data_IF_857010908452
#
_entry.id   IF_857010908452
#
_cell.length_a   1.000
_cell.length_b   1.000
_cell.length_c   1.000
_cell.angle_alpha   90.00
_cell.angle_beta   90.00
_cell.angle_gamma   90.00
#
_symmetry.space_group_name_H-M   'P 1'
#
loop_
_entity.id
_entity.type
_entity.pdbx_description
1 polymer ?
#
# COMPACT_ATOMS: atom_id res chain seq x y z
N UNK A 1 -9.79 15.16 -80.32
CA UNK A 1 -9.34 14.70 -78.98
C UNK A 1 -9.65 15.32 -77.94
N UNK A 2 -10.24 14.49 -76.92
CA UNK A 2 -10.65 15.16 -75.83
C UNK A 2 -10.37 14.66 -75.00
N UNK A 3 -8.94 15.24 -74.19
CA UNK A 3 -8.77 14.69 -72.32
C UNK A 3 -9.17 14.91 -71.57
N UNK A 4 -9.66 13.62 -70.97
CA UNK A 4 -10.16 14.09 -69.30
C UNK A 4 -9.13 13.60 -68.61
N UNK A 5 -9.29 14.66 -67.68
CA UNK A 5 -8.47 14.89 -66.21
C UNK A 5 -9.36 14.29 -65.33
N UNK A 6 -8.48 13.39 -64.68
CA UNK A 6 -9.01 12.58 -63.65
C UNK A 6 -8.94 12.89 -62.70
N UNK A 7 -9.64 14.15 -61.36
CA UNK A 7 -9.10 14.33 -60.59
C UNK A 7 -9.21 13.31 -59.33
N UNK A 8 -8.26 12.16 -58.97
CA UNK A 8 -8.25 11.72 -57.63
C UNK A 8 -8.66 12.72 -56.19
N UNK A 9 -9.04 12.40 -55.54
CA UNK A 9 -9.68 13.18 -53.94
C UNK A 9 -8.50 12.77 -53.13
N UNK A 10 -7.54 13.57 -53.12
CA UNK A 10 -6.60 13.12 -51.59
C UNK A 10 -7.45 13.04 -50.42
N UNK A 11 -7.63 11.88 -49.64
CA UNK A 11 -7.95 11.76 -48.71
C UNK A 11 -6.73 12.17 -47.72
N UNK A 12 -6.67 12.98 -46.58
CA UNK A 12 -5.97 13.22 -45.96
C UNK A 12 -6.53 12.50 -44.82
N UNK A 13 -6.00 11.30 -44.28
CA UNK A 13 -6.75 10.75 -43.19
C UNK A 13 -6.02 11.73 -41.66
N UNK A 14 -6.54 12.38 -41.03
CA UNK A 14 -6.36 13.25 -39.96
C UNK A 14 -5.99 12.00 -39.04
N UNK A 15 -4.66 11.60 -38.31
CA UNK A 15 -4.52 10.68 -37.38
C UNK A 15 -4.63 11.63 -35.83
N UNK A 16 -5.85 11.64 -34.80
CA UNK A 16 -5.86 11.93 -33.77
C UNK A 16 -4.67 11.14 -33.25
N UNK A 17 -3.75 12.02 -32.61
CA UNK A 17 -2.83 11.45 -31.35
C UNK A 17 -3.72 12.14 -29.95
N UNK A 18 -4.32 10.58 -29.73
CA UNK A 18 -4.96 10.60 -28.50
C UNK A 18 -3.72 11.09 -27.40
N UNK A 19 -3.54 12.17 -27.40
CA UNK A 19 -2.57 12.28 -25.49
C UNK A 19 -3.09 11.62 -24.66
N UNK A 20 -2.35 10.54 -24.66
CA UNK A 20 -2.93 10.05 -23.24
C UNK A 20 -1.94 10.73 -22.16
N UNK A 21 -3.06 11.54 -20.90
CA UNK A 21 -2.41 12.22 -20.23
C UNK A 21 -1.47 11.49 -18.83
N UNK A 22 -0.13 11.66 -19.26
CA UNK A 22 0.66 10.77 -18.12
C UNK A 22 0.08 11.05 -16.72
N UNK A 23 -0.27 10.13 -15.90
CA UNK A 23 -0.40 10.23 -15.01
C UNK A 23 0.79 10.43 -14.10
N UNK A 24 1.21 11.79 -13.26
CA UNK A 24 1.70 12.41 -12.15
C UNK A 24 1.51 11.77 -10.74
N UNK A 25 0.38 11.70 -10.62
CA UNK A 25 0.23 11.67 -9.12
C UNK A 25 0.30 10.29 -8.19
N UNK A 26 0.75 10.82 -7.12
CA UNK A 26 1.05 9.64 -5.98
C UNK A 26 0.02 9.18 -5.12
N UNK A 27 -0.52 7.77 -4.79
CA UNK A 27 -1.55 7.70 -4.55
C UNK A 27 -1.43 7.45 -3.24
N UNK A 28 -2.98 7.69 -2.62
CA UNK A 28 -3.04 8.08 -1.25
C UNK A 28 -3.80 6.84 -0.18
N UNK A 29 -3.00 6.75 1.05
CA UNK A 29 -3.21 5.82 2.42
C UNK A 29 -4.04 6.51 2.76
N UNK A 30 -5.08 6.82 3.40
CA UNK A 30 -6.44 7.53 4.32
C UNK A 30 -6.35 6.94 5.03
N UNK A 31 -6.48 6.82 6.52
CA UNK A 31 -6.86 6.43 7.50
C UNK A 31 -8.69 7.01 7.41
N UNK A 32 -9.58 5.47 8.05
CA UNK A 32 -10.94 6.08 7.85
C UNK A 32 -11.49 6.57 9.21
N UNK A 33 -10.91 7.15 10.19
CA UNK A 33 -11.40 7.49 11.57
C UNK A 33 -10.96 6.82 12.21
N UNK A 34 -12.18 5.81 13.34
CA UNK A 34 -11.62 4.75 14.70
C UNK A 34 -12.01 3.75 14.21
N UNK A 35 -12.12 2.95 13.07
CA UNK A 35 -12.41 1.86 12.78
C UNK A 35 -10.26 1.60 12.00
N UNK A 36 -9.34 2.71 11.28
CA UNK A 36 -8.41 2.50 10.94
C UNK A 36 -7.70 1.64 12.07
N UNK A 37 -6.87 0.43 11.51
CA UNK A 37 -5.81 0.03 12.00
C UNK A 37 -4.64 -0.58 11.24
N UNK A 38 -3.67 -1.04 11.31
CA UNK A 38 -3.11 -0.63 12.37
C UNK A 38 -2.81 0.86 12.59
N UNK A 39 -3.01 1.71 13.87
CA UNK A 39 -2.54 3.06 14.48
C UNK A 39 -0.86 2.76 14.92
N UNK A 40 -0.42 4.01 14.88
CA UNK A 40 0.81 4.03 15.40
C UNK A 40 0.91 3.86 17.18
N UNK A 41 1.45 2.69 17.87
CA UNK A 41 1.64 2.32 18.76
C UNK A 41 0.86 1.31 19.28
N UNK A 42 0.01 0.81 18.63
CA UNK A 42 -1.04 -0.35 18.64
C UNK A 42 -0.84 -1.43 19.41
N UNK A 43 -1.01 -2.03 20.08
CA UNK A 43 -0.73 -3.04 21.06
C UNK A 43 -1.41 -4.46 20.77
N UNK A 44 -1.05 -5.40 20.18
CA UNK A 44 -1.60 -6.59 19.28
C UNK A 44 -1.04 -7.91 20.35
N UNK A 45 -2.01 -8.70 20.88
CA UNK A 45 -1.86 -10.24 21.56
C UNK A 45 -1.18 -11.24 20.67
N UNK A 46 -0.36 -11.80 20.90
CA UNK A 46 0.09 -13.27 20.21
C UNK A 46 -1.35 -13.92 20.19
N UNK A 47 -1.64 -14.73 19.15
CA UNK A 47 -2.57 -15.60 18.98
C UNK A 47 -3.93 -14.49 18.77
N UNK A 48 -4.02 -12.96 17.99
CA UNK A 48 -4.95 -12.38 18.23
C UNK A 48 -4.87 -11.76 16.87
N UNK A 49 -5.89 -11.22 16.21
CA UNK A 49 -5.43 -10.18 14.99
C UNK A 49 -5.41 -9.13 14.98
N UNK A 50 -5.25 -8.37 13.78
CA UNK A 50 -4.89 -7.05 13.24
C UNK A 50 -6.20 -6.83 12.55
N UNK A 51 -7.51 -5.99 12.89
CA UNK A 51 -8.15 -5.67 11.45
C UNK A 51 -8.02 -4.59 11.23
N UNK A 52 -7.27 -4.78 9.78
CA UNK A 52 -6.69 -3.79 8.82
C UNK A 52 -7.81 -2.90 8.35
N UNK A 53 -7.82 -1.95 8.61
CA UNK A 53 -9.30 -0.98 7.55
C UNK A 53 -8.33 0.17 7.12
N UNK A 54 -7.99 0.27 5.86
CA UNK A 54 -7.71 1.72 5.72
C UNK A 54 -8.19 2.55 3.46
N UNK A 55 -8.37 3.39 3.58
CA UNK A 55 -8.90 3.81 2.00
C UNK A 55 -7.85 3.87 1.23
N UNK A 56 -7.76 3.36 -0.17
CA UNK A 56 -6.68 4.07 -0.85
C UNK A 56 -7.48 4.50 -1.92
N UNK A 57 -6.75 5.84 -2.25
CA UNK A 57 -7.39 6.33 -3.62
C UNK A 57 -5.78 7.07 -4.88
N UNK A 58 -6.59 7.36 -5.75
CA UNK A 58 -5.51 7.29 -6.75
C UNK A 58 -6.49 8.60 -7.66
N UNK A 59 -6.30 9.58 -8.13
CA UNK A 59 -6.68 9.71 -9.46
C UNK A 59 -7.20 9.10 -10.95
N UNK A 60 -6.04 8.40 -10.86
CA UNK A 60 -6.37 7.18 -12.42
C UNK A 60 -6.45 5.76 -12.07
N UNK A 61 -6.01 5.34 -11.79
CA UNK A 61 -6.52 4.02 -11.30
C UNK A 61 -5.29 3.27 -10.21
N UNK A 62 -5.98 2.53 -8.73
CA UNK A 62 -4.97 1.90 -8.25
C UNK A 62 -4.63 0.30 -9.05
N UNK A 63 -3.63 0.07 -8.61
CA UNK A 63 -2.99 -1.18 -8.81
C UNK A 63 -3.30 -2.36 -7.90
N UNK A 64 -2.29 -2.07 -6.10
CA UNK A 64 -2.25 -3.16 -5.87
C UNK A 64 -1.58 -2.63 -4.59
N UNK A 65 -1.74 -3.21 -3.32
CA UNK A 65 -1.08 -2.54 -2.24
C UNK A 65 -0.25 -4.03 -1.74
N UNK A 66 0.75 -4.09 -0.98
CA UNK A 66 1.87 -4.91 -0.28
C UNK A 66 1.17 -4.23 1.71
N UNK A 67 1.68 -5.51 2.18
CA UNK A 67 1.43 -5.23 3.84
C UNK A 67 2.96 -6.33 3.99
N UNK A 68 4.02 -5.67 5.00
CA UNK A 68 4.50 -5.94 5.26
C UNK A 68 4.94 -6.06 6.49
N UNK A 69 5.28 -6.80 7.32
CA UNK A 69 5.47 -6.59 8.85
C UNK A 69 7.17 -7.18 9.08
N UNK A 70 8.22 -6.74 9.87
CA UNK A 70 8.84 -7.49 10.09
C UNK A 70 9.29 -6.79 11.60
N UNK A 71 10.35 -7.35 12.50
CA UNK A 71 10.76 -7.36 14.20
C UNK A 71 11.32 -6.16 13.84
N UNK A 72 11.49 -4.82 14.84
CA UNK A 72 12.25 -3.47 15.09
C UNK A 72 12.88 -3.79 16.60
N UNK A 73 13.81 -5.46 16.99
CA UNK A 73 14.30 -5.27 17.92
C UNK A 73 15.71 -4.74 18.05
N UNK A 74 16.23 -4.20 16.99
CA UNK A 74 17.54 -3.30 17.17
C UNK A 74 17.05 -2.08 16.98
N UNK A 75 16.11 -1.10 17.25
CA UNK A 75 15.48 0.12 17.18
C UNK A 75 15.89 0.79 15.26
N UNK A 76 15.87 0.08 14.24
CA UNK A 76 15.79 0.22 13.03
C UNK A 76 15.38 1.45 12.55
N UNK A 77 14.98 2.67 11.74
CA UNK A 77 14.39 3.41 11.25
C UNK A 77 13.26 3.10 9.83
N UNK A 78 12.02 3.06 9.73
CA UNK A 78 12.00 3.00 8.44
C UNK A 78 10.61 4.26 8.30
N UNK A 79 10.37 4.62 9.52
CA UNK A 79 9.56 5.51 9.76
C UNK A 79 9.07 6.77 8.73
N UNK A 80 7.58 6.79 8.18
CA UNK A 80 7.13 7.61 7.72
C UNK A 80 6.12 8.82 8.40
N UNK A 81 6.04 8.32 9.65
CA UNK A 81 4.95 8.33 11.07
C UNK A 81 5.98 8.08 12.32
N UNK A 82 7.31 8.66 12.35
CA UNK A 82 7.76 8.19 13.65
C UNK A 82 7.09 8.80 15.18
N UNK A 83 5.79 8.09 15.37
CA UNK A 83 5.71 8.44 16.79
C UNK A 83 6.75 8.07 17.93
N UNK A 84 6.90 8.47 18.89
CA UNK A 84 7.26 7.73 20.59
C UNK A 84 6.47 7.36 20.99
N UNK A 85 6.52 5.99 20.25
CA UNK A 85 6.33 4.56 20.91
C UNK A 85 6.99 3.53 21.72
N UNK A 86 6.33 3.66 23.03
CA UNK A 86 7.12 2.99 23.95
C UNK A 86 8.44 1.61 23.37
N UNK A 87 9.71 1.51 23.74
CA UNK A 87 10.31 0.50 23.35
C UNK A 87 10.69 -0.07 24.31
N UNK A 88 11.29 -1.20 24.33
CA UNK A 88 12.04 -2.40 25.46
C UNK A 88 13.10 -2.07 24.34
N UNK A 89 14.53 -2.59 25.72
CA UNK A 89 15.77 -2.76 25.32
C UNK A 89 15.92 -4.05 23.78
N UNK A 90 17.04 -3.34 23.19
CA UNK A 90 17.12 -3.87 21.59
C UNK A 90 17.64 -5.34 22.12
N UNK A 91 17.65 -6.68 21.40
CA UNK A 91 17.20 -7.87 21.66
C UNK A 91 17.44 -8.63 20.71
N UNK A 92 17.95 -9.52 20.12
CA UNK A 92 18.45 -10.28 19.42
C UNK A 92 16.97 -11.21 18.92
N UNK A 93 16.13 -11.54 17.85
CA UNK A 93 15.26 -12.10 17.21
C UNK A 93 15.20 -13.51 17.19
N UNK A 94 14.37 -14.41 18.51
CA UNK A 94 14.17 -15.89 17.99
C UNK A 94 13.75 -16.80 17.17
N UNK A 95 12.77 -16.19 17.35
CA UNK A 95 11.13 -16.15 16.16
C UNK A 95 10.47 -15.01 16.02
N UNK A 96 10.81 -14.37 15.15
CA UNK A 96 10.07 -13.22 14.51
C UNK A 96 8.91 -13.21 13.76
N UNK A 97 7.65 -12.32 14.02
CA UNK A 97 6.79 -12.56 12.71
C UNK A 97 7.59 -11.77 11.58
N UNK A 98 7.58 -12.29 10.41
CA UNK A 98 7.96 -11.94 9.01
C UNK A 98 6.07 -12.22 8.39
N UNK A 99 6.14 -10.88 7.49
CA UNK A 99 5.14 -11.24 6.49
C UNK A 99 5.37 -9.77 6.02
N UNK A 100 5.18 -10.58 4.58
CA UNK A 100 5.51 -9.81 2.98
C UNK A 100 4.28 -10.53 2.21
N UNK A 101 3.27 -10.03 1.75
CA UNK A 101 1.96 -9.89 0.97
C UNK A 101 1.49 -8.80 0.22
N UNK A 102 1.52 -9.38 -1.27
CA UNK A 102 0.84 -8.45 -2.12
C UNK A 102 -0.46 -9.15 -2.23
N UNK A 103 -1.61 -8.00 -2.43
CA UNK A 103 -3.03 -7.59 -2.82
C UNK A 103 -3.24 -7.34 -3.95
N UNK A 104 -3.88 -7.73 -4.98
CA UNK A 104 -4.32 -7.18 -6.35
C UNK A 104 -5.43 -5.98 -5.41
N UNK A 105 -5.76 -4.71 -6.32
CA UNK A 105 -6.98 -3.88 -6.54
C UNK A 105 -7.77 -4.16 -7.71
N UNK A 106 -8.84 -4.86 -7.82
CA UNK A 106 -9.53 -4.94 -9.06
C UNK A 106 -9.48 -3.89 -9.93
N UNK A 107 -9.13 -4.02 -11.49
CA UNK A 107 -8.56 -2.73 -12.32
C UNK A 107 -10.36 -1.82 -12.53
N UNK A 108 -10.04 -0.35 -13.10
CA UNK A 108 -10.48 0.42 -13.09
C UNK A 108 -11.48 1.19 -11.97
N UNK A 109 -10.63 1.01 -10.55
CA UNK A 109 -10.98 1.31 -9.51
C UNK A 109 -10.25 2.66 -8.73
N UNK A 110 -10.43 4.00 -8.77
CA UNK A 110 -9.70 5.39 -8.25
C UNK A 110 -9.57 5.13 -6.49
N UNK A 111 -10.33 4.23 -5.77
CA UNK A 111 -10.70 4.19 -4.74
C UNK A 111 -11.03 2.72 -3.83
N UNK A 112 -10.29 2.49 -3.04
CA UNK A 112 -10.79 0.96 -2.68
C UNK A 112 -10.33 1.48 -1.18
N UNK A 113 -11.17 0.50 0.11
CA UNK A 113 -11.27 0.67 1.43
C UNK A 113 -10.97 -1.20 1.66
N UNK A 114 -10.12 -1.12 1.40
CA UNK A 114 -8.95 -2.05 2.25
C UNK A 114 -9.22 -2.67 3.55
N UNK A 115 -10.04 -3.98 3.81
CA UNK A 115 -10.35 -4.37 5.01
C UNK A 115 -10.09 -6.35 4.86
N UNK A 116 -9.03 -6.63 5.87
CA UNK A 116 -8.65 -7.61 5.90
C UNK A 116 -8.47 -8.24 7.56
N UNK A 117 -8.41 -9.39 7.61
CA UNK A 117 -8.35 -9.95 9.14
C UNK A 117 -7.04 -10.47 9.20
N UNK A 118 -5.78 -9.90 9.75
CA UNK A 118 -4.44 -10.44 9.91
C UNK A 118 -4.38 -10.93 11.46
N UNK A 119 -3.64 -12.43 11.08
CA UNK A 119 -3.99 -13.45 12.42
C UNK A 119 -2.71 -13.22 12.80
N UNK A 120 -2.44 -12.69 14.32
CA UNK A 120 -1.07 -12.46 14.81
C UNK A 120 -0.77 -13.62 15.46
N UNK A 121 0.69 -14.57 14.69
CA UNK A 121 0.74 -16.12 14.98
C UNK A 121 1.24 -15.83 16.47
N UNK A 122 1.22 -17.09 17.32
CA UNK A 122 0.48 -17.33 18.96
C UNK A 122 2.44 -17.70 19.24
N UNK A 123 3.38 -18.22 18.31
CA UNK A 123 4.54 -18.22 18.74
C UNK A 123 5.40 -17.19 18.75
N UNK A 124 4.86 -16.34 18.27
CA UNK A 124 6.33 -14.95 17.70
C UNK A 124 6.87 -14.36 18.72
N UNK A 125 8.15 -13.73 18.69
CA UNK A 125 8.34 -13.01 19.80
C UNK A 125 7.98 -12.16 20.00
N UNK A 126 7.57 -12.10 21.70
CA UNK A 126 6.59 -10.37 21.86
C UNK A 126 8.07 -9.22 21.27
N UNK A 127 7.33 -8.13 21.07
CA UNK A 127 7.98 -6.75 20.99
C UNK A 127 7.45 -5.75 20.11
N UNK A 128 8.18 -4.64 19.40
CA UNK A 128 8.49 -3.87 18.81
C UNK A 128 8.49 -4.24 17.01
N UNK A 129 7.17 -4.27 16.17
CA UNK A 129 7.38 -4.38 14.65
C UNK A 129 7.10 -3.41 13.95
N UNK A 130 7.46 -3.38 12.94
CA UNK A 130 7.10 -2.12 12.15
C UNK A 130 5.81 -2.72 10.98
N UNK A 131 4.60 -2.13 10.87
CA UNK A 131 3.69 -2.57 10.13
C UNK A 131 3.93 -1.66 8.44
N UNK A 132 4.26 -2.39 7.83
CA UNK A 132 4.34 -1.04 6.52
C UNK A 132 3.17 -1.30 5.04
N UNK A 133 2.84 -0.59 4.86
CA UNK A 133 1.64 -0.95 3.87
C UNK A 133 2.48 0.10 2.55
N UNK A 134 2.63 -0.45 1.76
CA UNK A 134 3.24 0.08 0.00
C UNK A 134 1.88 0.31 -0.58
N UNK A 135 1.24 1.74 -1.42
CA UNK A 135 0.44 1.03 -2.32
C UNK A 135 1.07 1.72 -3.38
N UNK A 136 0.56 0.86 -4.34
CA UNK A 136 1.00 1.40 -6.14
C UNK A 136 -0.39 1.39 -6.73
N UNK A 137 -0.36 2.36 -8.04
CA UNK A 137 -1.46 2.53 -9.14
C UNK A 137 -0.87 2.05 -9.97
N UNK A 138 -1.51 2.33 -11.21
CA UNK A 138 -1.12 1.59 -12.37
C UNK A 138 -0.38 1.91 -13.36
N UNK A 139 0.38 3.23 -12.90
CA UNK A 139 1.35 3.98 -13.73
C UNK A 139 2.86 3.89 -13.14
N UNK A 140 2.23 3.14 -11.81
CA UNK A 140 3.84 2.37 -10.72
C UNK A 140 4.42 3.51 -10.16
N UNK A 141 2.94 4.62 -9.69
CA UNK A 141 4.00 5.61 -8.97
C UNK A 141 3.35 4.99 -7.44
N UNK A 142 4.21 5.40 -6.34
CA UNK A 142 3.69 4.23 -4.89
C UNK A 142 3.73 5.41 -3.82
N UNK A 143 3.04 5.23 -3.06
CA UNK A 143 3.40 5.84 -1.31
C UNK A 143 3.55 5.25 -0.44
N UNK A 144 4.08 4.96 0.36
CA UNK A 144 4.81 4.19 1.64
C UNK A 144 4.23 4.71 3.17
N UNK A 145 3.25 3.72 3.35
CA UNK A 145 3.12 4.40 5.37
C UNK A 145 4.03 3.54 5.86
N UNK A 146 4.73 3.84 7.02
CA UNK A 146 4.77 2.50 8.09
C UNK A 146 4.32 3.40 9.57
N UNK A 147 3.77 2.18 10.67
CA UNK A 147 3.24 2.43 11.51
C UNK A 147 4.11 1.20 12.63
N UNK A 148 4.68 1.75 14.20
CA UNK A 148 5.06 0.88 15.11
C UNK A 148 3.90 0.17 15.53
N UNK A 149 3.94 -1.05 15.68
CA UNK A 149 3.16 -1.73 16.42
C UNK A 149 3.77 -2.51 17.73
N UNK A 150 3.15 -2.94 18.29
CA UNK A 150 3.57 -3.86 19.56
C UNK A 150 2.92 -5.18 19.52
N UNK A 151 3.48 -6.35 19.26
CA UNK A 151 3.41 -7.86 19.72
C UNK A 151 3.12 -8.44 21.17
N UNK A 152 2.48 -8.17 22.53
CA UNK A 152 1.83 -8.44 23.36
C UNK A 152 2.40 -9.88 23.69
N UNK A 153 2.36 -10.97 24.88
CA UNK A 153 2.06 -11.67 25.59
C UNK A 153 0.36 -11.84 25.51
N UNK A 154 -0.52 -13.22 25.43
CA UNK A 154 -2.10 -12.81 25.49
C UNK A 154 -2.40 -12.77 26.93
N UNK A 155 -3.23 -12.08 27.06
CA UNK A 155 -3.42 -11.96 28.90
C UNK A 155 -4.62 -13.16 29.19
#
# INVERSE_FOLDING_TARGET
MKTKYMLIPLLCALSACSSTETDTSVPEIIPVGEATAPLNCQEYPRGGAIFFDYLFRDDTELGAYNIEIHNNFDHHTHSTEAGECRQDPAKEPVNPWILNKDYPIPAGNTSFEAKLTIPVPADVDPGEYHFMIRLTDRSGWQQLKSVSIRVTDPV
#
